data_IF_486740119667
#
_entry.id   IF_486740119667
#
_cell.length_a   1.000
_cell.length_b   1.000
_cell.length_c   1.000
_cell.angle_alpha   90.00
_cell.angle_beta   90.00
_cell.angle_gamma   90.00
#
_symmetry.space_group_name_H-M   'P 1'
#
loop_
_entity.id
_entity.type
_entity.pdbx_description
1 polymer ?
#
# COMPACT_ATOMS: atom_id res chain seq x y z
N UNK A 1 -3.25 6.54 17.36
CA UNK A 1 -2.91 7.54 16.00
C UNK A 1 -2.72 8.76 16.89
N UNK A 2 -4.10 9.24 16.89
CA UNK A 2 -4.15 10.40 17.35
C UNK A 2 -2.91 11.62 18.17
N UNK A 3 -2.68 10.87 19.25
CA UNK A 3 -1.20 10.78 20.43
C UNK A 3 0.09 10.68 19.80
N UNK A 4 -0.09 9.81 18.71
CA UNK A 4 1.53 9.62 17.93
C UNK A 4 1.37 10.87 17.04
N UNK A 5 0.64 11.09 16.76
CA UNK A 5 0.30 12.66 15.47
C UNK A 5 0.79 14.17 16.75
N UNK A 6 0.67 13.93 17.78
CA UNK A 6 0.62 15.25 19.18
C UNK A 6 2.01 14.86 19.36
N UNK A 7 2.75 13.65 19.25
CA UNK A 7 4.00 13.79 19.67
C UNK A 7 5.05 13.77 18.48
N UNK A 8 4.83 13.40 17.43
CA UNK A 8 5.79 13.46 16.42
C UNK A 8 6.35 14.48 15.71
N UNK A 9 5.92 15.68 16.55
CA UNK A 9 6.60 17.27 15.29
C UNK A 9 7.19 17.61 14.36
N UNK A 10 8.41 16.96 14.01
CA UNK A 10 8.65 17.30 12.87
C UNK A 10 8.50 15.89 12.00
N UNK A 11 8.35 14.60 12.72
CA UNK A 11 8.11 13.19 12.03
C UNK A 11 6.99 12.79 11.21
N UNK A 12 7.03 12.55 10.34
CA UNK A 12 5.93 12.03 9.28
C UNK A 12 5.41 10.64 10.01
N UNK A 13 4.08 11.42 10.46
CA UNK A 13 3.46 9.45 10.84
C UNK A 13 2.67 8.99 9.29
N UNK A 14 2.60 7.40 9.67
CA UNK A 14 2.15 6.78 8.85
C UNK A 14 1.37 5.86 9.22
N UNK A 15 0.44 5.90 8.88
CA UNK A 15 -0.82 4.39 9.34
C UNK A 15 -0.40 3.31 8.14
N UNK A 16 -0.80 2.10 8.49
CA UNK A 16 -0.65 1.04 7.91
C UNK A 16 -2.27 0.52 7.99
N UNK A 17 -2.99 0.07 7.24
CA UNK A 17 -3.96 -0.67 6.87
C UNK A 17 -3.95 -2.08 7.02
N UNK A 18 -4.81 -2.92 6.04
CA UNK A 18 -4.67 -4.52 5.81
C UNK A 18 -3.66 -4.74 5.31
N UNK A 19 -2.90 -5.18 5.80
CA UNK A 19 -1.51 -6.00 5.27
C UNK A 19 -1.92 -6.71 3.76
N UNK A 20 -1.06 -6.39 3.32
CA UNK A 20 -1.21 -7.03 1.37
C UNK A 20 -1.52 -8.34 1.38
N UNK A 21 -0.69 -9.63 2.04
CA UNK A 21 -1.08 -10.93 2.61
C UNK A 21 -2.52 -11.28 2.74
N UNK A 22 -3.20 -10.51 3.50
CA UNK A 22 -4.50 -11.17 4.19
C UNK A 22 -5.49 -10.43 2.99
N UNK A 23 -6.41 -11.33 2.75
CA UNK A 23 -7.53 -11.51 2.02
C UNK A 23 -8.76 -11.32 2.95
N UNK A 24 -10.07 -11.68 2.08
CA UNK A 24 -10.95 -11.69 3.49
C UNK A 24 -11.55 -12.98 4.08
N UNK A 25 -11.16 -14.20 3.58
CA UNK A 25 -10.77 -15.12 4.17
C UNK A 25 -10.24 -14.99 5.65
N UNK A 26 -8.66 -15.24 5.02
CA UNK A 26 -8.34 -14.36 6.46
C UNK A 26 -9.15 -13.35 7.24
N UNK A 27 -9.20 -12.43 7.32
CA UNK A 27 -9.49 -11.36 8.11
C UNK A 27 -11.12 -12.22 8.79
N UNK A 28 -12.10 -13.18 8.21
CA UNK A 28 -12.63 -13.64 9.04
C UNK A 28 -11.93 -14.73 9.76
N UNK A 29 -11.21 -15.17 9.89
CA UNK A 29 -10.32 -16.19 9.74
C UNK A 29 -9.68 -15.77 11.82
N UNK A 30 -9.75 -14.44 11.63
CA UNK A 30 -8.96 -13.32 12.91
C UNK A 30 -10.38 -12.87 13.46
N UNK A 31 -11.34 -13.50 12.71
CA UNK A 31 -12.76 -12.30 13.72
C UNK A 31 -13.43 -10.89 13.08
N UNK A 32 -12.84 -10.78 11.68
CA UNK A 32 -13.34 -9.75 10.87
C UNK A 32 -14.42 -9.86 10.30
N UNK A 33 -15.64 -9.01 10.43
CA UNK A 33 -16.38 -9.96 9.33
C UNK A 33 -16.83 -8.80 8.34
N UNK A 34 -16.14 -7.98 7.98
CA UNK A 34 -16.10 -6.57 7.16
C UNK A 34 -14.88 -7.20 6.39
N UNK A 35 -15.46 -6.72 5.04
CA UNK A 35 -14.47 -7.15 3.64
C UNK A 35 -13.04 -6.54 4.00
N UNK A 36 -11.96 -6.62 2.80
CA UNK A 36 -11.07 -5.82 3.02
C UNK A 36 -11.32 -4.65 2.78
N UNK A 37 -11.92 -4.47 1.78
CA UNK A 37 -12.08 -2.99 1.07
C UNK A 37 -12.76 -2.01 2.06
N UNK A 38 -13.95 -2.61 2.53
CA UNK A 38 -14.73 -1.59 3.64
C UNK A 38 -13.76 -0.95 4.87
N UNK A 39 -13.31 -2.12 5.09
CA UNK A 39 -11.87 -1.89 6.19
C UNK A 39 -11.02 -1.06 6.29
N UNK A 40 -10.38 -1.51 5.16
CA UNK A 40 -9.24 0.03 4.61
C UNK A 40 -9.77 1.12 4.36
N UNK A 41 -11.08 1.44 3.90
CA UNK A 41 -11.86 2.56 3.65
C UNK A 41 -12.17 3.09 4.90
N UNK A 42 -12.40 2.45 6.01
CA UNK A 42 -12.41 3.00 7.08
C UNK A 42 -11.51 3.14 8.15
N UNK A 43 -10.45 2.59 8.09
CA UNK A 43 -9.10 3.10 8.70
C UNK A 43 -8.46 4.25 7.83
N UNK A 44 -8.81 4.45 6.63
CA UNK A 44 -8.14 5.50 6.12
C UNK A 44 -9.30 6.77 6.43
N UNK A 45 -10.26 6.83 6.79
CA UNK A 45 -10.91 7.83 7.51
C UNK A 45 -10.50 7.92 8.58
N UNK A 46 -10.41 6.70 9.51
CA UNK A 46 -9.82 7.16 10.82
C UNK A 46 -8.12 7.83 10.53
N UNK A 47 -7.44 7.48 9.38
CA UNK A 47 -6.18 8.45 9.47
C UNK A 47 -6.19 9.90 9.17
N UNK A 48 -7.18 9.84 8.13
CA UNK A 48 -7.46 11.33 7.66
C UNK A 48 -7.81 12.03 8.95
N UNK A 49 -9.23 11.57 10.37
CA UNK A 49 -9.52 12.39 10.83
C UNK A 49 -8.10 12.10 12.02
N UNK A 50 -6.96 12.00 11.89
CA UNK A 50 -6.13 11.96 13.03
C UNK A 50 -5.07 12.61 12.45
N UNK A 51 -5.08 13.29 11.04
CA UNK A 51 -4.34 13.83 10.54
C UNK A 51 -2.70 13.21 10.51
N UNK A 52 -2.64 11.99 10.31
CA UNK A 52 -1.46 11.43 10.06
C UNK A 52 -1.13 12.30 8.22
N UNK A 53 0.55 11.92 8.38
CA UNK A 53 1.21 12.35 7.04
C UNK A 53 1.08 11.67 5.73
N UNK A 54 1.03 9.99 5.99
CA UNK A 54 0.96 9.21 5.00
C UNK A 54 0.20 8.25 5.52
N UNK A 55 -0.28 7.13 4.44
CA UNK A 55 -1.00 5.95 5.07
C UNK A 55 -0.32 4.50 4.06
N UNK A 56 -0.54 3.46 4.58
CA UNK A 56 -0.42 2.56 3.40
C UNK A 56 -1.39 1.73 3.26
N UNK A 57 -1.44 1.69 2.00
CA UNK A 57 -2.44 0.32 1.78
C UNK A 57 -2.11 -0.22 0.47
N UNK A 58 -2.60 -1.77 -0.23
CA UNK A 58 -2.51 -2.57 -1.38
C UNK A 58 -2.90 -1.68 -2.69
N UNK A 59 -1.69 -1.80 -3.71
CA UNK A 59 -2.74 -0.41 -4.88
C UNK A 59 -4.13 -1.30 -5.63
N UNK A 60 -4.41 -2.16 -4.90
CA UNK A 60 -6.03 -2.70 -5.20
C UNK A 60 -6.73 -1.37 -4.51
N UNK A 61 -6.32 -1.37 -3.34
CA UNK A 61 -7.48 0.10 -2.82
C UNK A 61 -7.11 1.45 -2.63
N UNK A 62 -5.71 1.70 -3.37
CA UNK A 62 -5.44 3.18 -3.30
C UNK A 62 -6.49 3.80 -4.35
N UNK A 63 -7.47 3.25 -4.97
CA UNK A 63 -8.52 4.60 -5.84
C UNK A 63 -9.26 4.78 -4.73
N UNK A 64 -9.66 4.01 -3.24
CA UNK A 64 -10.92 4.17 -2.78
C UNK A 64 -10.13 4.88 -1.31
N UNK A 65 -9.11 4.44 -1.33
CA UNK A 65 -8.40 5.48 -0.11
C UNK A 65 -8.29 6.79 -0.51
N UNK A 66 -7.74 7.35 -1.96
CA UNK A 66 -7.65 8.23 -2.10
C UNK A 66 -9.05 9.53 -2.16
N UNK A 67 -10.56 8.99 -2.01
CA UNK A 67 -11.35 9.41 -1.72
C UNK A 67 -11.54 10.15 -0.90
N UNK A 68 -11.04 9.70 0.28
CA UNK A 68 -10.93 10.17 2.00
C UNK A 68 -9.99 10.44 3.00
N UNK A 69 -8.59 9.92 2.21
CA UNK A 69 -7.68 10.96 2.40
C UNK A 69 -6.62 11.04 1.26
N UNK A 70 -6.42 12.74 1.49
CA UNK A 70 -5.99 13.49 0.27
C UNK A 70 -4.15 13.75 0.61
N UNK A 71 -3.55 12.80 1.35
CA UNK A 71 -2.15 13.09 1.69
C UNK A 71 -1.68 11.61 1.15
N UNK A 72 -0.14 11.48 1.54
CA UNK A 72 0.68 10.93 0.35
C UNK A 72 0.14 9.00 1.03
N UNK A 73 0.17 8.43 0.16
CA UNK A 73 0.01 7.04 -0.16
C UNK A 73 1.15 6.21 -0.55
N UNK A 74 1.34 5.37 0.12
CA UNK A 74 2.41 4.30 -0.10
C UNK A 74 2.15 2.88 -0.12
N UNK A 75 2.79 2.56 -0.98
CA UNK A 75 2.02 1.04 -1.86
C UNK A 75 3.11 0.12 -2.11
N UNK A 76 2.78 -0.72 -1.17
CA UNK A 76 3.23 -2.18 -1.06
C UNK A 76 2.76 -3.17 -1.67
N UNK A 77 3.44 -4.27 -2.26
CA UNK A 77 2.60 -5.54 -2.87
C UNK A 77 3.00 -5.50 -4.27
N UNK A 78 3.78 -4.70 -4.85
CA UNK A 78 4.50 -4.10 -6.07
C UNK A 78 5.05 -4.99 -6.82
N UNK A 79 4.69 -5.76 -8.17
CA UNK A 79 5.16 -6.58 -9.10
C UNK A 79 5.59 -6.77 -10.15
N UNK A 80 6.78 -6.73 -10.29
CA UNK A 80 6.87 -6.63 -12.05
C UNK A 80 5.94 -8.03 -12.60
N UNK A 81 5.94 -8.88 -12.67
CA UNK A 81 5.40 -9.80 -12.53
C UNK A 81 4.32 -10.60 -11.62
N UNK A 82 3.06 -10.42 -12.19
CA UNK A 82 2.08 -10.55 -11.44
C UNK A 82 1.90 -12.45 -11.13
N UNK A 83 2.54 -13.11 -11.54
CA UNK A 83 3.13 -14.96 -11.41
C UNK A 83 3.33 -15.26 -9.36
N UNK A 84 3.42 -13.62 -8.95
CA UNK A 84 3.74 -13.87 -7.40
C UNK A 84 3.23 -14.87 -7.00
N UNK A 85 3.39 -15.99 -5.65
CA UNK A 85 2.87 -16.37 -4.93
C UNK A 85 2.19 -16.20 -3.70
N UNK A 86 3.08 -15.15 -3.28
CA UNK A 86 2.79 -15.04 -1.63
C UNK A 86 2.03 -13.70 -0.96
N UNK A 87 1.97 -13.00 -2.53
CA UNK A 87 0.57 -11.70 -1.92
C UNK A 87 -0.32 -11.47 -2.99
N UNK A 88 -1.83 -11.53 -2.29
CA UNK A 88 -2.75 -11.98 -2.66
C UNK A 88 -3.33 -10.66 -3.14
N UNK A 89 -3.21 -9.43 -3.07
CA UNK A 89 -3.42 -8.47 -3.76
C UNK A 89 -1.95 -7.34 -3.79
N UNK A 90 -1.36 -7.90 -5.10
CA UNK A 90 -0.67 -7.19 -6.53
C UNK A 90 -1.06 -6.23 -7.08
N UNK A 91 0.09 -5.41 -7.64
CA UNK A 91 -0.24 -4.72 -9.10
C UNK A 91 1.25 -4.40 -9.42
N UNK A 92 1.07 -4.00 -10.91
CA UNK A 92 2.29 -3.90 -11.41
C UNK A 92 2.68 -2.41 -11.32
N UNK A 93 4.19 -1.74 -10.82
CA UNK A 93 4.50 -0.57 -10.43
C UNK A 93 3.23 0.85 -11.32
N UNK A 94 3.21 0.76 -12.53
CA UNK A 94 2.49 1.46 -13.52
C UNK A 94 1.15 1.45 -13.34
N UNK A 95 0.39 0.30 -12.74
CA UNK A 95 -1.07 0.12 -12.47
C UNK A 95 -0.83 0.87 -11.28
N UNK A 96 -0.11 0.85 -10.13
CA UNK A 96 -0.29 1.24 -8.43
C UNK A 96 -0.12 2.67 -8.49
N UNK A 97 0.91 3.44 -9.77
CA UNK A 97 0.78 4.76 -10.12
C UNK A 97 -0.36 5.59 -10.98
N UNK A 98 -1.14 4.85 -11.57
CA UNK A 98 -2.26 5.24 -12.72
C UNK A 98 -3.24 4.80 -11.09
N UNK A 99 -3.47 4.10 -10.37
CA UNK A 99 -4.55 4.36 -9.22
C UNK A 99 -4.33 5.48 -8.14
N UNK A 100 -3.10 5.62 -8.36
CA UNK A 100 -2.51 7.01 -7.56
C UNK A 100 -1.87 7.25 -6.67
N UNK A 101 -0.83 6.19 -6.44
CA UNK A 101 -0.30 5.62 -5.53
C UNK A 101 0.85 6.90 -5.42
N UNK A 102 1.56 7.65 -4.24
CA UNK A 102 2.72 8.59 -4.50
C UNK A 102 3.70 7.68 -4.13
N UNK A 103 3.99 6.88 -3.28
CA UNK A 103 5.26 5.67 -3.50
C UNK A 103 4.82 4.42 -3.68
N UNK A 104 5.70 3.67 -3.55
CA UNK A 104 5.66 2.13 -4.31
C UNK A 104 6.99 1.56 -3.11
N UNK A 105 6.82 0.71 -2.56
CA UNK A 105 7.76 -0.20 -1.83
C UNK A 105 7.88 -1.66 -2.59
N UNK A 106 9.11 -1.40 -2.87
CA UNK A 106 9.63 -2.72 -4.04
C UNK A 106 10.83 -3.62 -3.21
N UNK A 107 10.41 -4.68 -2.79
CA UNK A 107 11.12 -5.70 -2.10
C UNK A 107 11.85 -6.48 -3.08
N UNK A 108 11.81 -7.37 -2.91
CA UNK A 108 12.28 -8.83 -3.48
C UNK A 108 12.16 -9.17 -4.92
N UNK A 109 11.47 -8.63 -5.81
CA UNK A 109 11.29 -7.79 -6.99
C UNK A 109 12.91 -7.06 -7.36
N UNK A 110 13.31 -6.47 -6.58
CA UNK A 110 14.91 -5.81 -6.79
C UNK A 110 15.51 -6.21 -5.76
N UNK A 111 15.61 -6.93 -5.00
CA UNK A 111 16.72 -7.22 -3.73
C UNK A 111 17.32 -8.71 -4.51
N UNK A 112 16.28 -9.60 -5.26
CA UNK A 112 16.40 -11.38 -5.24
C UNK A 112 17.33 -11.25 -6.61
N UNK A 113 18.38 -11.82 -6.40
CA UNK A 113 19.59 -11.91 -7.96
C UNK A 113 19.86 -10.80 -8.01
N UNK A 114 20.49 -10.31 -9.43
CA UNK A 114 21.06 -9.28 -9.83
C UNK A 114 20.54 -8.08 -9.68
N UNK A 115 20.94 -7.14 -8.84
CA UNK A 115 19.74 -6.16 -8.53
C UNK A 115 19.83 -4.95 -9.25
N UNK A 116 21.19 -4.30 -10.26
CA UNK A 116 21.34 -3.78 -11.48
C UNK A 116 20.39 -4.23 -12.51
N UNK A 117 20.20 -5.38 -12.78
CA UNK A 117 19.44 -5.88 -14.12
C UNK A 117 17.89 -5.73 -13.72
N UNK A 118 17.94 -6.05 -12.38
CA UNK A 118 15.89 -5.79 -11.73
C UNK A 118 16.14 -4.38 -11.87
N UNK A 119 16.75 -3.61 -11.54
CA UNK A 119 16.51 -2.14 -11.42
C UNK A 119 16.24 -1.64 -12.61
N UNK A 120 17.38 -1.65 -13.55
CA UNK A 120 16.66 -1.70 -15.07
C UNK A 120 15.48 -1.83 -15.52
N UNK A 121 15.22 -3.21 -15.03
CA UNK A 121 13.92 -3.57 -15.77
C UNK A 121 12.76 -2.48 -15.19
N UNK A 122 12.80 -2.45 -13.94
CA UNK A 122 11.54 -1.31 -13.44
C UNK A 122 11.51 -0.33 -13.58
N UNK A 123 12.87 0.35 -14.52
CA UNK A 123 13.01 1.60 -15.28
C UNK A 123 12.13 1.30 -16.41
N UNK A 124 12.52 0.28 -17.18
CA UNK A 124 12.61 0.16 -18.71
C UNK A 124 10.59 0.10 -18.46
N UNK A 125 10.23 -0.86 -17.58
CA UNK A 125 8.75 -1.05 -17.06
C UNK A 125 7.79 -0.08 -17.02
N UNK A 126 8.68 1.41 -16.22
CA UNK A 126 7.86 2.92 -15.87
C UNK A 126 7.64 3.57 -17.28
N UNK A 127 9.38 3.26 -17.85
CA UNK A 127 9.42 4.34 -19.46
C UNK A 127 8.15 3.78 -20.73
N UNK A 128 7.45 2.93 -20.71
CA UNK A 128 6.75 1.99 -21.74
C UNK A 128 5.07 2.64 -21.45
#
# INVERSE_FOLDING_TARGET
LRACKKISGKIKSIGVTILTSLDNKALKEIGFNKDVRKLVYHQAKLANKAKLDAIVCSPQEVAIVKKVFKKEIITPGIRLNLKAHDQKRVLTPKQAFKNGSDWLVIGRPITKGNIKKNILSLIDHLSQ
#
